data_IF_345528479276
#
_entry.id   IF_345528479276
#
_cell.length_a   1.000
_cell.length_b   1.000
_cell.length_c   1.000
_cell.angle_alpha   90.00
_cell.angle_beta   90.00
_cell.angle_gamma   90.00
#
_symmetry.space_group_name_H-M   'P 1'
#
loop_
_entity.id
_entity.type
_entity.pdbx_description
1 polymer ?
#
# COMPACT_ATOMS: atom_id res chain seq x y z
N UNK A 1 -13.98 13.19 7.13
CA UNK A 1 -15.17 13.64 7.96
C UNK A 1 -14.41 14.98 8.17
N UNK A 2 -15.60 16.42 8.46
CA UNK A 2 -15.00 17.75 8.56
C UNK A 2 -13.63 18.14 8.91
N UNK A 3 -13.67 17.81 10.37
CA UNK A 3 -12.08 17.75 11.32
C UNK A 3 -11.33 17.10 10.63
N UNK A 4 -11.21 16.04 9.93
CA UNK A 4 -9.80 15.73 9.60
C UNK A 4 -9.60 16.63 7.99
N UNK A 5 -10.38 16.49 7.45
CA UNK A 5 -10.28 18.03 6.53
C UNK A 5 -9.96 19.28 7.00
N UNK A 6 -10.45 19.81 8.27
CA UNK A 6 -9.67 20.66 8.99
C UNK A 6 -8.35 20.80 9.42
N UNK A 7 -7.60 19.58 10.02
CA UNK A 7 -6.76 19.26 9.69
C UNK A 7 -5.33 19.71 9.12
N UNK A 8 -5.96 18.68 7.87
CA UNK A 8 -5.08 18.50 6.36
C UNK A 8 -5.14 20.30 6.11
N UNK A 9 -5.44 20.85 6.27
CA UNK A 9 -5.58 22.46 6.43
C UNK A 9 -4.10 22.87 6.62
N UNK A 10 -3.41 22.56 8.21
CA UNK A 10 -2.91 22.99 8.72
C UNK A 10 -2.04 21.66 9.17
N UNK A 11 -1.54 20.54 8.82
CA UNK A 11 -0.95 19.71 9.03
C UNK A 11 -0.51 18.92 7.98
N UNK A 12 0.95 18.76 8.04
CA UNK A 12 1.26 17.71 6.98
C UNK A 12 0.49 16.13 6.67
N UNK A 13 0.02 15.43 6.10
CA UNK A 13 -0.53 14.41 6.07
C UNK A 13 -0.10 13.16 6.76
N UNK A 14 1.06 13.13 6.96
CA UNK A 14 1.65 11.95 8.00
C UNK A 14 1.31 12.62 9.92
N UNK A 15 1.36 13.80 9.94
CA UNK A 15 0.70 14.35 10.94
C UNK A 15 -0.81 14.16 11.37
N UNK A 16 -2.10 14.29 10.36
CA UNK A 16 -3.16 14.07 10.56
C UNK A 16 -3.44 12.42 11.12
N UNK A 17 -4.34 12.70 12.57
CA UNK A 17 -4.40 11.47 12.91
C UNK A 17 -5.16 10.22 12.27
N UNK A 18 -5.32 9.14 12.02
CA UNK A 18 -5.61 8.34 11.67
C UNK A 18 -7.54 7.63 12.60
N UNK A 19 -6.79 8.39 13.63
CA UNK A 19 -8.78 8.17 14.19
C UNK A 19 -8.67 9.18 15.07
N UNK A 20 -10.00 9.27 15.50
CA UNK A 20 -10.28 10.66 15.57
C UNK A 20 -11.71 9.87 17.05
N UNK A 21 -11.75 10.13 18.51
CA UNK A 21 -12.69 9.52 18.84
C UNK A 21 -13.46 10.44 19.84
N UNK A 22 -14.53 10.47 19.85
CA UNK A 22 -15.08 10.99 20.52
C UNK A 22 -15.50 10.68 21.83
N UNK A 23 -14.83 11.44 23.07
CA UNK A 23 -15.40 11.11 24.39
C UNK A 23 -15.73 12.20 25.14
N UNK A 24 -16.77 11.97 26.08
CA UNK A 24 -17.89 12.81 26.99
C UNK A 24 -16.62 13.25 27.37
N UNK A 25 -15.72 12.73 28.37
CA UNK A 25 -14.76 13.10 29.56
C UNK A 25 -13.40 12.51 29.55
N UNK A 26 -12.15 12.98 29.56
CA UNK A 26 -10.99 12.71 29.42
C UNK A 26 -10.82 11.71 30.68
N UNK A 27 -10.56 10.84 30.28
CA UNK A 27 -9.65 10.04 31.80
C UNK A 27 -8.74 10.56 32.80
N UNK A 28 -8.61 10.81 33.78
CA UNK A 28 -7.69 11.70 34.49
C UNK A 28 -7.52 10.56 35.84
N UNK A 29 -6.11 10.90 36.22
CA UNK A 29 -5.51 9.96 37.38
C UNK A 29 -6.15 10.67 38.91
N UNK A 30 -6.07 10.29 39.47
CA UNK A 30 -6.47 10.99 40.94
C UNK A 30 -6.04 12.21 41.22
N UNK A 31 -4.58 12.88 40.67
CA UNK A 31 -4.06 13.82 40.74
C UNK A 31 -4.28 14.63 39.63
N UNK A 32 -5.57 14.55 38.53
CA UNK A 32 -6.22 15.31 37.85
C UNK A 32 -5.04 15.49 36.76
N UNK A 33 -4.48 14.43 36.82
CA UNK A 33 -3.49 14.17 35.39
C UNK A 33 -3.98 13.14 34.38
N UNK A 34 -4.39 13.38 32.91
CA UNK A 34 -4.68 12.63 31.98
C UNK A 34 -4.24 11.30 32.21
N UNK A 35 -4.93 10.31 31.97
CA UNK A 35 -4.40 9.29 32.69
C UNK A 35 -4.24 8.37 30.90
N UNK A 36 -3.47 8.07 30.77
CA UNK A 36 -3.27 8.01 29.18
C UNK A 36 -3.42 6.38 28.80
N UNK A 37 -3.23 5.38 29.78
CA UNK A 37 -3.57 3.95 29.83
C UNK A 37 -5.22 3.72 29.92
N UNK A 38 -5.75 4.68 30.32
CA UNK A 38 -7.33 4.61 30.61
C UNK A 38 -7.72 4.91 29.28
N UNK A 39 -7.26 5.93 28.55
CA UNK A 39 -8.16 5.70 27.08
C UNK A 39 -7.98 4.59 26.50
N UNK A 40 -9.33 4.70 25.79
CA UNK A 40 -10.24 3.53 24.97
C UNK A 40 -9.25 3.57 23.56
N UNK A 41 -8.89 1.93 23.16
CA UNK A 41 -8.52 1.85 21.70
C UNK A 41 -9.44 2.41 21.30
N UNK A 42 -9.18 2.56 20.03
CA UNK A 42 -10.01 2.48 18.66
C UNK A 42 -10.28 0.93 18.60
N UNK A 43 -12.00 0.91 18.39
CA UNK A 43 -11.42 -0.30 17.51
C UNK A 43 -12.04 -0.43 16.17
N UNK A 44 -11.03 -1.42 16.02
CA UNK A 44 -10.17 -1.29 14.51
C UNK A 44 -11.68 -2.12 13.81
N UNK A 45 -12.61 -2.95 14.24
CA UNK A 45 -13.86 -3.43 13.55
C UNK A 45 -14.67 -2.50 12.93
N UNK A 46 -14.95 -1.44 13.43
CA UNK A 46 -16.05 -0.52 13.42
C UNK A 46 -15.44 0.29 12.33
N UNK A 47 -13.74 0.29 11.91
CA UNK A 47 -13.13 1.30 11.05
C UNK A 47 -12.97 0.34 9.67
N UNK A 48 -13.67 -1.08 9.38
CA UNK A 48 -13.67 -1.31 8.40
C UNK A 48 -15.18 -0.92 7.69
N UNK A 49 -14.59 -0.05 6.73
CA UNK A 49 -15.78 0.84 5.88
C UNK A 49 -16.91 -0.33 5.09
N UNK A 50 -17.72 -0.35 4.66
CA UNK A 50 -18.87 -1.49 4.41
C UNK A 50 -18.06 -2.44 3.53
N UNK A 51 -17.23 -3.50 3.68
CA UNK A 51 -16.34 -4.02 3.50
C UNK A 51 -16.65 -4.11 1.58
N UNK A 52 -15.77 -4.14 0.61
CA UNK A 52 -15.58 -4.21 -0.42
C UNK A 52 -14.80 -5.36 -0.55
N UNK A 53 -15.21 -6.44 -1.16
CA UNK A 53 -14.19 -7.62 -1.54
C UNK A 53 -12.72 -6.90 -2.88
N UNK A 54 -11.75 -7.18 -2.72
CA UNK A 54 -10.45 -6.96 -4.05
C UNK A 54 -11.08 -8.06 -5.16
N UNK A 55 -11.01 -7.67 -5.89
CA UNK A 55 -11.87 -7.74 -7.45
C UNK A 55 -10.47 -8.53 -8.40
N UNK A 56 -9.74 -7.88 -8.67
CA UNK A 56 -8.33 -8.01 -9.40
C UNK A 56 -7.50 -9.20 -9.05
N UNK A 57 -6.36 -10.03 -9.24
CA UNK A 57 -5.49 -10.34 -9.03
C UNK A 57 -4.56 -10.07 -8.19
N UNK A 58 -4.35 -9.09 -8.40
CA UNK A 58 -2.94 -7.99 -8.24
C UNK A 58 -4.09 -7.16 -6.51
N UNK A 59 -4.93 -6.61 -6.67
CA UNK A 59 -6.29 -6.64 -5.03
C UNK A 59 -6.25 -7.50 -4.56
N UNK A 60 -6.57 -8.77 -4.82
CA UNK A 60 -6.30 -10.00 -3.64
C UNK A 60 -5.42 -10.30 -3.33
N UNK A 61 -4.16 -10.65 -4.10
CA UNK A 61 -2.79 -11.03 -3.81
C UNK A 61 -1.88 -9.13 -2.79
N UNK A 62 -2.47 -8.32 -2.99
CA UNK A 62 -1.70 -7.30 -1.72
C UNK A 62 -2.43 -7.38 -0.43
N UNK A 63 -4.47 -7.42 -0.75
CA UNK A 63 -5.14 -7.13 0.73
C UNK A 63 -4.66 -8.48 1.25
N UNK A 64 -4.37 -10.01 0.50
CA UNK A 64 -3.41 -10.93 1.31
C UNK A 64 -2.17 -10.63 2.11
N UNK A 65 -1.37 -9.88 1.53
CA UNK A 65 -0.65 -9.39 2.19
C UNK A 65 -0.43 -8.72 3.30
N UNK A 66 -1.16 -7.86 3.26
CA UNK A 66 -1.70 -6.42 4.18
C UNK A 66 -2.41 -7.60 5.62
N UNK A 67 -3.44 -8.93 5.16
CA UNK A 67 -4.18 -8.79 6.76
C UNK A 67 -2.66 -9.57 6.97
N UNK A 68 -2.25 -10.50 6.53
CA UNK A 68 -0.61 -11.04 7.18
C UNK A 68 -0.33 -10.25 7.95
N UNK A 69 0.28 -9.38 7.15
CA UNK A 69 1.22 -8.15 8.17
C UNK A 69 0.79 -7.98 9.38
N UNK A 70 -0.60 -7.32 9.03
CA UNK A 70 -1.59 -6.52 10.06
C UNK A 70 -2.01 -7.13 10.91
N UNK A 71 -2.17 -8.53 10.47
CA UNK A 71 -2.56 -9.71 11.76
C UNK A 71 -4.20 -9.35 11.42
N UNK A 72 -4.65 -9.25 10.48
CA UNK A 72 -6.41 -9.36 10.47
C UNK A 72 -7.13 -10.57 9.57
N UNK A 73 -7.83 -10.87 9.93
CA UNK A 73 -8.95 -11.62 8.59
C UNK A 73 -8.64 -11.67 7.42
N UNK A 74 -9.23 -10.09 7.38
CA UNK A 74 -9.33 -9.53 5.89
C UNK A 74 -8.99 -8.15 6.00
N UNK A 75 -9.05 -7.60 4.39
CA UNK A 75 -8.36 -6.41 3.98
C UNK A 75 -9.58 -6.12 2.63
N UNK A 76 -10.59 -5.07 2.91
CA UNK A 76 -11.39 -5.15 1.64
C UNK A 76 -10.60 -3.71 0.68
N UNK A 77 -11.16 -3.24 -0.60
CA UNK A 77 -10.33 -2.32 -1.38
C UNK A 77 -10.38 -1.05 -0.66
N UNK A 78 -11.69 -0.21 0.01
CA UNK A 78 -11.94 0.93 0.82
C UNK A 78 -11.26 0.94 2.61
N UNK A 79 -10.27 -0.27 2.74
CA UNK A 79 -9.64 -0.42 4.01
C UNK A 79 -7.96 1.06 3.78
N UNK A 80 -7.97 1.48 4.59
CA UNK A 80 -6.81 2.29 4.64
C UNK A 80 -5.48 1.87 5.09
N UNK A 81 -4.35 1.40 4.79
CA UNK A 81 -3.68 0.61 5.59
C UNK A 81 -2.92 1.15 6.66
N UNK A 82 -2.83 2.66 7.44
CA UNK A 82 -2.87 3.57 8.79
C UNK A 82 -4.08 3.46 9.39
N UNK A 83 -5.03 3.23 8.47
CA UNK A 83 -6.43 3.05 9.55
C UNK A 83 -6.38 1.65 10.42
N UNK A 84 -6.24 0.93 9.63
CA UNK A 84 -6.38 -0.11 10.09
C UNK A 84 -4.86 -0.94 10.76
N UNK A 85 -4.01 -0.13 11.28
CA UNK A 85 -2.66 0.01 12.41
C UNK A 85 -1.85 0.30 11.98
N UNK A 86 -1.62 -0.42 10.39
CA UNK A 86 -0.36 -0.21 9.75
C UNK A 86 0.35 1.29 9.96
N UNK A 87 1.91 1.00 10.27
CA UNK A 87 2.59 1.98 10.44
C UNK A 87 4.44 1.66 9.72
N UNK A 88 5.42 2.79 9.84
CA UNK A 88 6.69 2.56 8.85
C UNK A 88 7.14 1.23 8.76
N UNK A 89 7.78 0.48 10.00
CA UNK A 89 7.47 -1.03 10.23
C UNK A 89 7.20 -2.01 9.00
N UNK A 90 6.00 -1.58 9.20
CA UNK A 90 4.71 -3.13 9.23
C UNK A 90 4.85 -2.48 7.43
N UNK A 91 4.77 -1.21 6.71
CA UNK A 91 4.60 -0.73 5.39
C UNK A 91 6.30 -1.55 5.00
N UNK A 92 6.97 -1.17 5.46
CA UNK A 92 8.02 -1.88 4.91
C UNK A 92 8.34 -3.13 4.38
N UNK A 93 7.59 -4.16 5.46
CA UNK A 93 7.42 -5.33 5.12
C UNK A 93 6.58 -5.97 4.30
N UNK A 94 5.38 -4.98 4.12
CA UNK A 94 4.33 -4.71 2.91
C UNK A 94 5.29 -4.29 1.22
N UNK A 95 5.93 -3.91 1.66
CA UNK A 95 6.54 -3.09 0.17
C UNK A 95 7.35 -4.54 -0.25
N UNK A 96 8.52 -4.88 0.56
CA UNK A 96 8.91 -5.66 0.10
C UNK A 96 8.21 -7.25 0.06
N UNK A 97 7.36 -7.28 0.26
CA UNK A 97 6.88 -8.98 0.22
C UNK A 97 5.51 -8.66 -1.09
N UNK A 98 4.91 -7.35 -1.26
CA UNK A 98 4.49 -7.23 -2.93
C UNK A 98 5.54 -6.96 -3.62
N UNK A 99 6.31 -6.65 -3.54
CA UNK A 99 7.48 -6.67 -4.67
C UNK A 99 7.85 -8.24 -5.23
N UNK A 100 8.17 -8.71 -4.21
CA UNK A 100 8.27 -10.41 -4.08
C UNK A 100 7.41 -11.02 -4.96
N UNK A 101 6.08 -10.43 -4.62
CA UNK A 101 5.10 -11.40 -4.96
C UNK A 101 4.29 -11.27 -6.37
N UNK A 102 4.99 -9.67 -6.62
CA UNK A 102 3.93 -9.66 -8.05
C UNK A 102 5.50 -9.08 -9.05
N UNK A 103 6.44 -9.09 -8.58
CA UNK A 103 7.55 -8.61 -9.81
C UNK A 103 7.49 -6.68 -9.55
N UNK A 104 6.33 -6.07 -9.10
CA UNK A 104 6.28 -4.34 -9.04
C UNK A 104 7.01 -3.88 -8.00
N UNK A 105 7.81 -2.97 -8.75
CA UNK A 105 8.63 -2.03 -7.49
C UNK A 105 7.62 -0.84 -6.62
N UNK A 106 7.16 -1.29 -6.39
CA UNK A 106 6.46 -0.50 -4.60
C UNK A 106 7.22 0.23 -4.07
N UNK A 107 7.07 1.11 -3.80
CA UNK A 107 7.70 2.23 -2.78
C UNK A 107 7.07 3.04 -1.94
N UNK A 108 7.74 3.08 -0.18
CA UNK A 108 6.86 3.44 0.83
C UNK A 108 6.16 4.88 0.59
N UNK A 109 6.90 5.92 -0.52
CA UNK A 109 6.61 6.66 -0.80
C UNK A 109 4.80 6.74 -1.39
N UNK A 110 4.71 5.75 -2.40
CA UNK A 110 3.34 5.77 -3.23
C UNK A 110 2.74 4.93 -2.18
N UNK A 111 2.86 4.02 -0.76
CA UNK A 111 1.64 3.99 0.25
C UNK A 111 1.20 5.01 0.73
N UNK A 112 2.16 6.07 1.27
CA UNK A 112 1.51 6.81 2.14
C UNK A 112 1.33 7.92 1.07
N UNK A 113 1.32 8.38 0.17
CA UNK A 113 0.45 8.78 -1.14
C UNK A 113 -0.69 8.12 -1.37
N UNK A 114 -1.26 6.94 -1.75
CA UNK A 114 -2.09 6.37 -1.89
C UNK A 114 -2.38 5.35 -0.30
N UNK A 115 -2.81 5.67 0.61
CA UNK A 115 -3.16 4.95 1.72
C UNK A 115 -4.37 3.67 1.53
N UNK A 116 -4.90 3.93 0.78
CA UNK A 116 -6.43 2.55 0.20
C UNK A 116 -5.87 1.70 -0.82
N UNK A 117 -6.29 0.20 -0.06
CA UNK A 117 -6.27 -0.62 -0.51
C UNK A 117 -6.34 -0.07 -2.47
N UNK A 118 -7.43 -0.57 -2.77
CA UNK A 118 -7.58 0.43 -4.18
C UNK A 118 -7.02 0.66 -4.75
N UNK A 119 -6.48 2.06 -4.46
CA UNK A 119 -5.78 3.50 -4.68
C UNK A 119 -3.96 2.95 -5.11
N UNK A 120 -3.86 2.27 -4.24
CA UNK A 120 -2.11 1.95 -3.84
C UNK A 120 -2.64 0.33 -5.32
N UNK A 121 -2.79 -0.14 -5.48
CA UNK A 121 -3.51 -1.30 -6.42
C UNK A 121 -2.94 -0.57 -7.60
N UNK A 122 -4.27 0.55 -7.90
CA UNK A 122 -4.21 0.95 -9.33
C UNK A 122 -3.05 1.53 -9.38
N UNK A 123 -2.62 2.12 -8.49
CA UNK A 123 -1.00 3.14 -8.92
C UNK A 123 0.23 1.72 -8.75
N UNK A 124 -0.27 0.96 -8.85
CA UNK A 124 1.07 -0.49 -9.44
C UNK A 124 0.64 -1.28 -10.21
N UNK A 125 -0.71 -0.97 -10.90
CA UNK A 125 -1.03 -1.83 -11.70
C UNK A 125 -0.89 -0.48 -13.00
N UNK A 126 -0.92 1.00 -12.82
CA UNK A 126 -0.21 1.54 -13.86
C UNK A 126 1.40 1.41 -14.32
N UNK A 127 1.96 1.19 -13.01
CA UNK A 127 3.42 1.03 -13.10
C UNK A 127 3.74 0.07 -13.69
N UNK A 128 2.92 -0.94 -13.62
CA UNK A 128 3.10 -2.33 -14.16
C UNK A 128 2.57 -1.97 -16.23
N UNK A 129 1.88 -1.36 -16.43
CA UNK A 129 1.80 -1.14 -17.56
C UNK A 129 2.69 -0.30 -18.32
N UNK A 130 3.29 0.73 -17.54
CA UNK A 130 4.18 1.37 -18.43
C UNK A 130 5.70 0.77 -18.48
N UNK A 131 5.80 -0.51 -17.85
CA UNK A 131 6.74 -1.11 -18.35
C UNK A 131 6.67 -2.65 -19.27
N UNK A 132 5.69 -3.13 -18.86
CA UNK A 132 5.67 -3.94 -20.07
C UNK A 132 5.69 -3.62 -21.49
N UNK A 133 5.41 -1.95 -22.12
CA UNK A 133 5.96 -2.23 -23.46
C UNK A 133 7.39 -1.78 -24.01
N UNK A 134 8.28 -1.62 -22.76
CA UNK A 134 9.69 -2.13 -22.83
C UNK A 134 10.00 -3.15 -22.44
N UNK A 135 9.52 -3.96 -21.98
CA UNK A 135 9.39 -5.69 -21.64
C UNK A 135 9.67 -6.45 -23.22
N UNK A 136 8.53 -5.86 -23.69
CA UNK A 136 7.64 -6.81 -24.75
C UNK A 136 8.89 -6.37 -25.81
N UNK A 137 9.54 -4.74 -26.04
CA UNK A 137 10.12 -4.46 -27.11
C UNK A 137 11.69 -5.22 -26.92
N UNK A 138 12.20 -5.14 -25.65
CA UNK A 138 13.42 -5.97 -25.21
C UNK A 138 13.47 -7.56 -25.47
N UNK A 139 12.01 -8.03 -25.47
CA UNK A 139 12.10 -9.45 -25.65
C UNK A 139 11.90 -9.67 -27.08
N UNK A 140 11.57 -8.95 -27.96
CA UNK A 140 11.24 -9.03 -29.39
C UNK A 140 12.43 -8.73 -29.66
N UNK A 141 13.42 -7.77 -29.49
CA UNK A 141 14.91 -7.36 -29.29
C UNK A 141 15.77 -8.51 -29.28
N UNK A 142 15.71 -9.12 -28.25
CA UNK A 142 16.66 -10.54 -27.87
C UNK A 142 16.68 -11.85 -28.65
N UNK A 143 15.10 -11.89 -28.60
CA UNK A 143 14.47 -12.70 -30.20
C UNK A 143 15.03 -12.67 -31.40
N UNK A 144 15.27 -11.64 -31.90
CA UNK A 144 16.09 -11.34 -33.36
C UNK A 144 17.21 -11.05 -33.15
N UNK A 145 17.83 -11.26 -31.73
CA UNK A 145 19.23 -11.45 -31.83
C UNK A 145 19.65 -12.97 -31.37
N UNK A 146 18.59 -13.40 -30.87
CA UNK A 146 18.98 -15.37 -30.97
C UNK A 146 18.66 -16.25 -32.25
N UNK A 147 17.93 -15.16 -33.20
CA UNK A 147 17.64 -15.46 -34.51
C UNK A 147 19.08 -15.50 -35.54
N UNK A 148 19.81 -14.23 -35.21
CA UNK A 148 21.02 -14.25 -35.94
C UNK A 148 21.69 -15.44 -35.97
N UNK A 149 22.08 -15.78 -37.10
CA UNK A 149 22.96 -17.14 -36.87
C UNK A 149 24.56 -16.93 -36.94
N UNK A 150 25.55 -17.58 -36.36
CA UNK A 150 26.91 -17.37 -36.04
C UNK A 150 27.17 -17.13 -37.52
N UNK A 151 26.85 -17.76 -39.01
CA UNK A 151 27.37 -17.21 -40.41
C UNK A 151 26.85 -15.85 -40.20
N UNK A 152 26.29 -15.01 -40.06
CA UNK A 152 26.09 -13.38 -40.37
C UNK A 152 26.75 -13.12 -39.30
N UNK A 153 27.43 -13.28 -38.43
CA UNK A 153 28.24 -12.52 -37.62
C UNK A 153 29.88 -12.90 -38.28
N UNK A 154 30.29 -13.96 -38.88
CA UNK A 154 31.56 -14.16 -39.96
C UNK A 154 31.59 -13.13 -41.07
N UNK A 155 30.01 -12.94 -41.74
CA UNK A 155 30.21 -11.95 -43.00
C UNK A 155 30.59 -10.42 -42.32
N UNK A 156 30.25 -9.94 -41.01
CA UNK A 156 30.37 -8.48 -40.56
C UNK A 156 32.30 -8.24 -40.49
N UNK A 157 32.85 -9.20 -40.23
CA UNK A 157 33.99 -8.70 -39.83
C UNK A 157 35.32 -9.42 -40.78
N UNK A 158 35.01 -10.15 -41.70
CA UNK A 158 35.34 -9.77 -43.21
C UNK A 158 35.64 -8.63 -44.09
#
# INVERSE_FOLDING_TARGET
>A
GELREHLRLGLADYMVPTHLLFLERLPVTANGKLDRKALPKPDASVLQDSYVAPCSELEQQIAAIWADVLKLERVGLNDGFFALGGHSLSATQVIVRVREATGIDATLKELFEHPLLADFSCRLEEKNQQIDPIQAELAKSLEALKRLTTEEIDELIS
#
